data_IF_902912158361
#
_entry.id   IF_902912158361
#
_cell.length_a   1.000
_cell.length_b   1.000
_cell.length_c   1.000
_cell.angle_alpha   90.00
_cell.angle_beta   90.00
_cell.angle_gamma   90.00
#
_symmetry.space_group_name_H-M   'P 1'
#
loop_
_entity.id
_entity.type
_entity.pdbx_description
1 polymer ?
#
# COMPACT_ATOMS: atom_id res chain seq x y z
N UNK A 1 -4.16 -41.25 -1.37
CA UNK A 1 -4.01 -41.06 0.05
C UNK A 1 -3.76 -39.34 0.77
N UNK A 2 -2.61 -38.97 0.39
CA UNK A 2 -2.59 -37.47 0.98
C UNK A 2 -3.64 -36.40 0.50
N UNK A 3 -4.51 -36.54 -0.76
CA UNK A 3 -4.80 -35.44 -1.36
C UNK A 3 -6.51 -35.37 -0.39
N UNK A 4 -6.82 -37.16 0.07
CA UNK A 4 -8.21 -37.52 1.01
C UNK A 4 -7.83 -36.50 2.07
N UNK A 5 -6.09 -36.71 2.72
CA UNK A 5 -6.12 -36.06 4.05
C UNK A 5 -5.96 -34.23 4.22
N UNK A 6 -5.52 -33.87 2.76
CA UNK A 6 -6.04 -32.47 2.77
C UNK A 6 -7.04 -32.02 2.51
N UNK A 7 -8.20 -32.72 2.02
CA UNK A 7 -9.58 -32.65 1.59
C UNK A 7 -10.15 -32.42 3.18
N UNK A 8 -10.04 -33.64 3.74
CA UNK A 8 -10.71 -33.79 4.91
C UNK A 8 -10.27 -32.29 6.41
N UNK A 9 -8.75 -32.08 6.03
CA UNK A 9 -8.25 -31.10 7.42
C UNK A 9 -9.13 -29.68 6.57
N UNK A 10 -9.12 -29.70 5.33
CA UNK A 10 -9.72 -28.31 5.03
C UNK A 10 -10.92 -28.30 5.49
N UNK A 11 -12.08 -29.16 5.53
CA UNK A 11 -13.30 -29.55 5.72
C UNK A 11 -13.71 -29.54 7.22
N UNK A 12 -12.78 -30.08 8.04
CA UNK A 12 -13.00 -29.86 9.40
C UNK A 12 -12.52 -28.62 10.17
N UNK A 13 -11.37 -28.05 9.24
CA UNK A 13 -11.05 -26.51 9.67
C UNK A 13 -12.23 -25.92 9.63
N UNK A 14 -12.59 -25.79 7.78
CA UNK A 14 -13.54 -24.78 8.42
C UNK A 14 -15.01 -24.75 8.89
N UNK A 15 -15.67 -26.24 9.32
CA UNK A 15 -16.41 -26.14 10.29
C UNK A 15 -16.03 -25.94 12.16
N UNK A 16 -14.69 -26.21 12.15
CA UNK A 16 -14.09 -25.68 13.11
C UNK A 16 -13.93 -24.40 13.26
N UNK A 17 -13.69 -23.48 12.21
CA UNK A 17 -14.34 -22.27 13.05
C UNK A 17 -15.33 -21.99 12.41
N UNK A 18 -16.38 -22.53 11.79
CA UNK A 18 -18.13 -21.84 11.62
C UNK A 18 -18.69 -21.71 12.89
N UNK A 19 -18.20 -22.98 13.66
CA UNK A 19 -18.88 -23.91 15.07
C UNK A 19 -18.13 -22.86 16.32
N UNK A 20 -16.95 -22.46 16.07
CA UNK A 20 -15.94 -21.82 16.95
C UNK A 20 -16.66 -20.21 16.99
N UNK A 21 -17.56 -19.63 15.77
CA UNK A 21 -18.07 -18.63 16.31
C UNK A 21 -19.77 -18.56 16.57
N UNK A 22 -20.02 -20.00 16.85
CA UNK A 22 -21.43 -19.64 17.33
C UNK A 22 -21.43 -19.50 18.95
N UNK A 23 -22.37 -18.93 19.47
CA UNK A 23 -22.45 -19.21 20.89
C UNK A 23 -22.65 -20.58 21.39
N UNK A 24 -22.35 -21.42 21.86
CA UNK A 24 -22.19 -22.29 22.66
C UNK A 24 -23.08 -22.55 24.19
N UNK A 25 -23.49 -20.98 24.35
CA UNK A 25 -24.20 -20.90 25.77
C UNK A 25 -25.76 -21.12 25.91
N UNK A 26 -26.04 -21.37 24.82
CA UNK A 26 -27.70 -21.18 24.39
C UNK A 26 -27.68 -22.96 23.99
N UNK A 27 -28.76 -23.44 24.58
CA UNK A 27 -29.02 -24.99 24.80
C UNK A 27 -29.73 -24.96 22.94
N UNK A 28 -29.77 -24.02 22.21
CA UNK A 28 -29.83 -24.32 20.62
C UNK A 28 -28.93 -23.35 20.06
N UNK A 29 -28.15 -23.86 18.87
CA UNK A 29 -27.20 -23.38 18.17
C UNK A 29 -28.17 -22.05 17.69
N UNK A 30 -27.62 -21.02 18.03
CA UNK A 30 -28.13 -19.74 18.11
C UNK A 30 -27.26 -19.10 16.97
N UNK A 31 -26.97 -18.56 15.43
CA UNK A 31 -26.72 -17.35 14.97
C UNK A 31 -26.58 -15.78 15.11
N UNK A 32 -27.72 -15.50 16.32
CA UNK A 32 -27.82 -14.47 16.88
C UNK A 32 -26.18 -14.63 17.59
N UNK A 33 -25.46 -12.92 17.96
CA UNK A 33 -24.65 -12.68 18.97
C UNK A 33 -23.29 -13.77 18.57
N UNK A 34 -22.58 -14.33 17.42
CA UNK A 34 -21.88 -14.75 16.88
C UNK A 34 -20.51 -13.57 17.02
N UNK A 35 -19.75 -14.36 17.39
CA UNK A 35 -18.41 -13.98 17.21
C UNK A 35 -17.85 -13.93 16.35
N UNK A 36 -16.79 -12.77 15.58
CA UNK A 36 -16.12 -12.47 15.05
C UNK A 36 -15.11 -13.40 14.43
N UNK A 37 -14.21 -13.51 16.04
CA UNK A 37 -13.21 -14.70 15.68
C UNK A 37 -13.85 -15.88 16.26
N UNK A 38 -13.16 -16.87 15.85
CA UNK A 38 -13.75 -18.34 16.02
C UNK A 38 -12.58 -18.55 17.51
N UNK A 39 -13.53 -19.68 18.31
CA UNK A 39 -11.97 -20.40 19.09
C UNK A 39 -11.05 -21.21 18.92
N UNK A 40 -10.94 -21.42 17.98
CA UNK A 40 -9.85 -22.13 17.22
C UNK A 40 -10.07 -21.81 15.97
N UNK A 41 -8.74 -20.88 15.42
CA UNK A 41 -8.24 -20.13 13.99
C UNK A 41 -7.56 -21.82 13.68
N UNK A 42 -8.18 -21.85 12.11
CA UNK A 42 -7.83 -22.60 10.90
C UNK A 42 -7.83 -22.56 9.67
N UNK A 43 -6.78 -22.58 9.16
CA UNK A 43 -7.00 -21.50 7.31
C UNK A 43 -5.53 -22.73 6.92
N UNK A 44 -5.65 -23.46 5.79
CA UNK A 44 -5.04 -23.81 4.77
C UNK A 44 -5.00 -23.44 3.65
N UNK A 45 -3.41 -23.31 3.10
CA UNK A 45 -2.31 -22.96 2.28
C UNK A 45 -2.02 -23.90 1.48
N UNK A 46 -2.15 -23.51 0.30
CA UNK A 46 -0.91 -24.67 -0.72
C UNK A 46 0.31 -24.28 -0.72
N UNK A 47 1.28 -24.95 -1.00
CA UNK A 47 2.77 -24.64 -1.44
C UNK A 47 2.79 -24.55 -2.96
N UNK A 48 2.98 -23.23 -2.96
CA UNK A 48 2.99 -23.03 -4.74
C UNK A 48 4.40 -22.72 -5.38
N UNK A 49 5.47 -22.58 -3.96
CA UNK A 49 6.97 -22.68 -4.43
C UNK A 49 7.86 -22.72 -3.79
N UNK A 50 8.93 -23.56 -4.06
CA UNK A 50 9.93 -23.67 -2.88
C UNK A 50 10.84 -22.56 -3.07
N UNK A 51 11.15 -22.03 -2.23
CA UNK A 51 12.05 -20.85 -2.71
C UNK A 51 13.32 -21.01 -2.16
N UNK A 52 14.63 -20.25 -2.67
CA UNK A 52 15.74 -20.49 -2.50
C UNK A 52 16.39 -19.97 -1.10
N UNK A 53 15.65 -19.09 -0.42
CA UNK A 53 15.68 -18.79 0.91
C UNK A 53 14.78 -17.76 1.45
N UNK A 54 14.63 -17.48 2.33
CA UNK A 54 13.78 -16.73 3.26
C UNK A 54 14.26 -14.92 2.98
N UNK A 55 13.93 -14.16 3.87
CA UNK A 55 14.08 -12.80 4.08
C UNK A 55 15.99 -12.70 4.12
N UNK A 56 15.99 -13.48 4.50
CA UNK A 56 17.91 -13.47 4.44
C UNK A 56 18.38 -14.76 4.33
N UNK A 57 19.80 -15.39 3.92
CA UNK A 57 20.28 -16.38 2.83
C UNK A 57 20.31 -17.49 3.73
N UNK A 58 20.14 -17.16 5.21
CA UNK A 58 19.58 -18.49 6.35
C UNK A 58 18.60 -19.28 6.43
N UNK A 59 17.46 -18.62 6.01
CA UNK A 59 16.16 -18.82 6.28
C UNK A 59 15.75 -19.80 5.13
N UNK A 60 15.37 -20.70 5.63
CA UNK A 60 14.51 -21.62 4.76
C UNK A 60 12.97 -21.32 4.46
N UNK A 61 12.39 -20.94 3.31
CA UNK A 61 11.13 -20.31 2.56
C UNK A 61 10.42 -20.98 1.74
N UNK A 62 9.31 -21.20 2.01
CA UNK A 62 8.58 -21.27 0.61
C UNK A 62 7.29 -20.37 0.66
N UNK A 63 6.17 -20.46 -0.66
CA UNK A 63 5.48 -19.34 -1.04
C UNK A 63 4.51 -20.56 -0.99
N UNK A 64 3.18 -19.66 -0.52
CA UNK A 64 2.13 -20.66 0.15
C UNK A 64 0.78 -19.89 -0.37
N UNK A 65 -0.23 -20.24 -1.41
CA UNK A 65 -1.60 -19.73 -1.56
C UNK A 65 -2.75 -20.24 -1.26
N UNK A 66 -3.84 -19.42 -0.93
CA UNK A 66 -5.12 -20.24 -1.16
C UNK A 66 -5.42 -20.98 -2.09
N UNK A 67 -6.45 -22.02 -1.21
CA UNK A 67 -6.86 -23.34 -2.70
C UNK A 67 -7.78 -22.13 -3.62
N UNK A 68 -8.16 -21.04 -3.44
CA UNK A 68 -9.53 -20.25 -4.23
C UNK A 68 -8.89 -18.86 -3.58
N UNK A 69 -8.04 -17.99 -4.11
CA UNK A 69 -8.16 -16.63 -3.83
C UNK A 69 -9.36 -15.76 -4.55
N UNK A 70 -9.54 -15.22 -3.29
CA UNK A 70 -11.05 -13.95 -3.94
C UNK A 70 -10.85 -13.27 -4.61
N UNK A 71 -9.69 -12.14 -4.97
CA UNK A 71 -9.13 -11.33 -5.88
C UNK A 71 -7.57 -11.66 -6.84
N UNK A 72 -7.74 -10.89 -7.41
CA UNK A 72 -6.40 -10.88 -8.34
C UNK A 72 -5.60 -9.82 -7.38
N UNK A 73 -3.89 -10.77 -7.45
CA UNK A 73 -3.00 -10.83 -6.36
C UNK A 73 -1.14 -11.57 -6.24
N UNK A 74 -0.82 -11.28 -6.42
CA UNK A 74 0.64 -12.29 -6.55
C UNK A 74 0.46 -13.52 -5.82
N UNK A 75 -0.61 -13.85 -5.68
CA UNK A 75 -1.05 -14.81 -5.26
C UNK A 75 -1.82 -15.63 -7.22
N UNK A 76 -2.62 -15.19 -8.18
CA UNK A 76 -2.76 -15.04 -8.88
C UNK A 76 -1.76 -14.83 -10.33
N UNK A 77 -0.60 -14.19 -9.76
CA UNK A 77 0.31 -13.70 -10.63
C UNK A 77 0.62 -15.02 -11.76
N UNK A 78 0.61 -14.68 -13.17
CA UNK A 78 1.53 -15.45 -14.11
C UNK A 78 2.88 -15.16 -14.42
N UNK A 79 3.78 -15.68 -13.82
CA UNK A 79 5.23 -15.15 -14.39
C UNK A 79 5.72 -15.47 -15.77
N UNK A 80 5.59 -14.61 -16.63
CA UNK A 80 5.43 -14.35 -18.04
C UNK A 80 7.37 -13.97 -18.31
N UNK A 81 7.89 -13.55 -17.40
CA UNK A 81 9.74 -13.66 -17.58
C UNK A 81 10.28 -13.40 -16.67
N UNK A 82 11.73 -13.93 -16.51
CA UNK A 82 12.68 -13.97 -15.64
C UNK A 82 12.44 -15.01 -14.51
N UNK A 83 13.78 -15.28 -13.27
CA UNK A 83 14.06 -16.02 -12.96
C UNK A 83 13.18 -16.35 -11.31
N UNK A 84 13.01 -17.17 -10.95
CA UNK A 84 11.86 -17.67 -10.18
C UNK A 84 12.10 -16.04 -8.82
N UNK A 85 10.64 -16.04 -8.14
CA UNK A 85 10.44 -14.86 -7.44
C UNK A 85 11.32 -15.39 -6.03
N UNK A 86 11.92 -14.18 -5.19
CA UNK A 86 12.15 -14.49 -3.95
C UNK A 86 11.22 -14.23 -3.03
N UNK A 87 11.17 -14.35 -1.73
CA UNK A 87 10.38 -14.06 -0.52
C UNK A 87 10.52 -12.26 -0.69
N UNK A 88 11.32 -12.08 -0.55
CA UNK A 88 11.39 -10.25 -0.81
C UNK A 88 10.86 -9.64 -2.38
N UNK A 89 11.19 -10.68 -3.12
CA UNK A 89 9.96 -10.10 -4.28
C UNK A 89 8.74 -10.40 -4.09
N UNK A 90 8.06 -11.18 -3.66
CA UNK A 90 6.82 -11.85 -3.37
C UNK A 90 5.99 -10.56 -2.37
N UNK A 91 7.01 -10.20 -1.46
CA UNK A 91 6.65 -9.22 -0.38
C UNK A 91 6.53 -7.89 -0.58
N UNK A 92 7.45 -7.32 -1.42
CA UNK A 92 7.85 -5.69 -2.42
C UNK A 92 6.45 -5.89 -3.12
N UNK A 93 6.15 -6.94 -3.99
CA UNK A 93 5.54 -6.78 -4.64
C UNK A 93 3.79 -6.98 -4.88
N UNK A 94 3.68 -6.95 -3.32
CA UNK A 94 2.76 -7.50 -2.64
C UNK A 94 1.98 -5.98 -2.34
N UNK A 95 2.90 -5.55 -1.33
CA UNK A 95 2.92 -3.85 -0.99
C UNK A 95 2.69 -3.06 -1.76
N UNK A 96 3.65 -3.03 -3.35
CA UNK A 96 2.78 -2.52 -4.79
C UNK A 96 1.81 -2.38 -5.30
N UNK A 97 1.34 -3.20 -5.38
CA UNK A 97 0.38 -4.04 -6.20
C UNK A 97 -1.05 -3.54 -5.06
N UNK A 98 -0.74 -3.70 -4.03
CA UNK A 98 -2.10 -3.86 -3.12
C UNK A 98 -2.15 -1.75 -2.82
N UNK A 99 -1.24 -1.16 -3.16
CA UNK A 99 -0.86 0.36 -2.83
C UNK A 99 -1.84 0.72 -4.21
N UNK A 100 -1.36 0.32 -5.17
CA UNK A 100 -1.68 0.77 -7.07
C UNK A 100 -3.36 0.53 -7.06
N UNK A 101 -3.90 -0.54 -6.44
CA UNK A 101 -5.34 -1.20 -6.58
C UNK A 101 -6.08 -0.18 -5.85
N UNK A 102 -5.40 1.27 -5.20
CA UNK A 102 -6.33 2.30 -4.98
C UNK A 102 -6.62 3.38 -5.51
N UNK A 103 -5.96 3.01 -6.43
CA UNK A 103 -6.51 3.78 -7.78
C UNK A 103 -7.59 3.44 -8.73
N UNK A 104 -8.04 4.61 -9.37
CA UNK A 104 -9.01 4.55 -10.47
C UNK A 104 -8.59 5.07 -11.81
N UNK A 105 -7.39 5.87 -11.62
CA UNK A 105 -7.27 6.47 -13.08
C UNK A 105 -5.75 5.87 -12.89
N UNK A 106 -5.22 6.07 -14.32
CA UNK A 106 -3.81 5.15 -14.70
C UNK A 106 -3.10 5.75 -13.24
N UNK A 107 -2.43 4.56 -12.94
CA UNK A 107 -0.95 5.04 -11.83
C UNK A 107 -0.15 4.25 -11.59
N UNK A 108 0.86 4.54 -11.35
CA UNK A 108 2.24 3.82 -10.94
C UNK A 108 2.77 3.99 -9.74
N UNK A 109 3.12 2.97 -9.13
CA UNK A 109 3.23 2.79 -7.87
C UNK A 109 5.11 2.13 -7.59
N UNK A 110 5.72 2.46 -7.37
CA UNK A 110 7.22 1.75 -7.37
C UNK A 110 7.29 1.57 -5.64
N UNK A 111 8.01 0.43 -5.38
CA UNK A 111 8.20 0.02 -3.94
C UNK A 111 9.41 -0.31 -3.66
N UNK A 112 10.32 -0.43 -2.56
CA UNK A 112 11.52 -0.61 -2.28
C UNK A 112 11.16 -1.01 -0.80
N UNK A 113 12.00 -2.67 -0.09
CA UNK A 113 11.40 -2.57 0.75
C UNK A 113 9.98 -2.69 1.96
N UNK A 114 9.39 -2.89 1.09
CA UNK A 114 7.72 -2.92 1.08
C UNK A 114 7.28 -1.66 1.44
N UNK A 115 8.02 -0.53 1.18
CA UNK A 115 7.64 1.00 1.19
C UNK A 115 6.92 1.49 -0.32
N UNK A 116 6.00 2.45 -0.41
CA UNK A 116 5.96 3.17 -1.62
C UNK A 116 6.89 3.66 -1.18
N UNK A 117 8.44 4.41 -2.48
CA UNK A 117 9.07 5.25 -2.45
C UNK A 117 9.13 6.36 -3.53
N UNK A 118 7.86 5.95 -4.07
CA UNK A 118 7.88 6.63 -5.51
C UNK A 118 5.91 6.77 -5.84
N UNK A 119 4.96 7.06 -6.14
CA UNK A 119 3.90 6.78 -6.51
C UNK A 119 2.97 8.37 -7.01
N UNK A 120 2.35 7.74 -8.23
CA UNK A 120 1.75 8.93 -9.42
C UNK A 120 0.76 8.40 -9.86
N UNK A 121 -0.57 9.35 -10.07
CA UNK A 121 -1.63 9.17 -11.24
C UNK A 121 -1.03 10.58 -12.35
N UNK A 122 -1.48 9.39 -13.57
CA UNK A 122 -1.55 10.09 -14.79
C UNK A 122 -2.08 11.61 -14.53
N UNK A 123 -1.99 12.90 -14.26
CA UNK A 123 -3.03 13.90 -14.76
C UNK A 123 -4.04 14.05 -15.53
N UNK A 124 -3.61 13.28 -16.89
CA UNK A 124 -4.43 13.11 -17.78
C UNK A 124 -4.57 11.56 -18.70
N UNK A 125 -5.99 11.71 -18.97
CA UNK A 125 -6.46 10.47 -19.62
C UNK A 125 -4.96 9.86 -20.74
N UNK A 126 -4.42 10.76 -21.26
CA UNK A 126 -3.46 10.20 -22.61
C UNK A 126 -2.52 9.90 -22.02
N UNK A 127 -2.17 10.67 -21.18
CA UNK A 127 -0.61 10.47 -20.58
C UNK A 127 -0.41 8.83 -20.37
N UNK A 128 -1.03 8.21 -20.16
CA UNK A 128 -1.25 6.88 -19.09
C UNK A 128 -0.30 6.10 -18.64
N UNK A 129 -0.23 4.96 -18.33
CA UNK A 129 0.75 4.54 -17.03
C UNK A 129 2.13 5.27 -17.46
N UNK A 130 2.72 5.60 -18.41
CA UNK A 130 3.85 6.30 -18.81
C UNK A 130 4.10 6.90 -18.11
N UNK A 131 3.18 8.07 -18.35
CA UNK A 131 3.41 9.54 -17.21
C UNK A 131 3.03 9.40 -15.83
N UNK A 132 2.30 8.33 -15.48
CA UNK A 132 2.48 7.93 -13.79
C UNK A 132 3.60 7.22 -13.56
N UNK A 133 4.16 6.53 -14.41
CA UNK A 133 5.71 5.57 -14.38
C UNK A 133 6.76 7.23 -14.20
N UNK A 134 7.15 8.18 -14.85
CA UNK A 134 7.71 9.18 -14.97
C UNK A 134 7.76 9.73 -13.41
N UNK A 135 6.34 10.38 -13.40
CA UNK A 135 6.60 11.16 -11.96
C UNK A 135 6.58 10.16 -10.68
N UNK A 136 6.10 8.83 -10.73
CA UNK A 136 6.85 8.28 -9.53
C UNK A 136 8.03 7.71 -9.42
N UNK A 137 8.64 7.72 -10.40
CA UNK A 137 10.25 7.71 -10.53
C UNK A 137 11.08 8.91 -10.39
N UNK A 138 10.53 10.22 -10.84
CA UNK A 138 10.99 10.92 -10.20
C UNK A 138 10.98 11.41 -8.48
N UNK A 139 10.46 10.99 -7.73
CA UNK A 139 9.98 11.20 -6.33
C UNK A 139 11.41 10.92 -5.44
N UNK A 140 11.59 9.51 -6.31
CA UNK A 140 13.20 9.29 -5.44
C UNK A 140 13.96 8.08 -6.34
N UNK A 141 14.56 8.84 -7.23
CA UNK A 141 15.73 7.81 -8.30
C UNK A 141 15.94 6.96 -7.63
N UNK A 142 16.81 7.24 -6.60
CA UNK A 142 18.35 6.21 -5.66
C UNK A 142 17.33 4.99 -5.38
N UNK A 143 16.08 5.34 -4.60
CA UNK A 143 15.20 4.33 -4.05
C UNK A 143 14.52 2.91 -4.88
N UNK A 144 14.10 3.75 -6.26
CA UNK A 144 13.97 3.42 -7.40
C UNK A 144 14.40 2.07 -7.98
N UNK A 145 16.06 2.47 -8.06
CA UNK A 145 17.11 1.72 -8.28
C UNK A 145 16.74 0.26 -7.78
N UNK A 146 16.49 -1.07 -8.79
CA UNK A 146 16.38 -2.29 -8.43
C UNK A 146 14.86 -2.35 -7.11
N UNK A 147 13.86 -1.68 -7.66
CA UNK A 147 12.65 -1.82 -6.47
C UNK A 147 11.50 -2.72 -7.60
N UNK A 148 10.70 -2.36 -7.00
CA UNK A 148 9.49 -3.40 -7.77
C UNK A 148 8.44 -2.13 -7.79
N UNK A 149 8.12 -1.86 -9.50
CA UNK A 149 7.18 -1.35 -9.95
C UNK A 149 5.72 -2.06 -10.39
N UNK A 150 4.55 -1.06 -10.22
CA UNK A 150 3.08 -2.33 -10.02
C UNK A 150 2.57 -0.72 -11.40
N UNK A 151 1.11 -1.55 -11.73
CA UNK A 151 0.52 -0.86 -12.36
C UNK A 151 -1.05 -1.43 -12.34
N UNK A 152 -2.13 -0.58 -12.27
CA UNK A 152 -3.37 -0.82 -12.72
C UNK A 152 -4.12 -0.77 -14.09
N UNK A 153 -2.52 -0.85 -15.08
CA UNK A 153 -3.08 -0.95 -16.43
C UNK A 153 -2.56 -1.96 -17.10
N UNK A 154 -3.21 -2.08 -17.93
CA UNK A 154 -2.02 -3.02 -19.13
C UNK A 154 -0.73 -2.24 -19.42
N UNK A 155 0.63 -3.17 -19.34
CA UNK A 155 1.79 -2.79 -19.22
C UNK A 155 1.57 -2.39 -20.62
N UNK A 156 1.80 -1.73 -21.31
CA UNK A 156 2.47 -0.88 -22.93
C UNK A 156 3.91 -1.20 -23.15
N UNK A 157 4.20 -1.16 -24.61
CA UNK A 157 5.84 -1.33 -24.57
C UNK A 157 6.02 0.10 -24.55
N UNK A 158 5.23 1.27 -24.65
CA UNK A 158 6.47 2.61 -24.77
C UNK A 158 6.84 2.77 -23.02
N UNK A 159 5.66 2.64 -22.16
CA UNK A 159 6.37 2.43 -20.54
C UNK A 159 7.02 1.20 -20.32
N UNK A 160 7.36 -0.10 -20.80
CA UNK A 160 8.25 -1.13 -21.02
C UNK A 160 9.47 -0.70 -21.33
N UNK A 161 9.44 -0.09 -22.69
CA UNK A 161 10.85 0.79 -23.24
C UNK A 161 11.03 1.87 -22.02
N UNK A 162 10.29 2.55 -21.69
CA UNK A 162 10.91 3.96 -20.38
C UNK A 162 11.44 3.06 -19.45
N UNK A 163 11.14 2.27 -18.94
CA UNK A 163 11.90 1.50 -17.62
C UNK A 163 12.80 1.08 -17.60
N UNK A 164 12.89 -0.41 -18.81
CA UNK A 164 13.92 -0.92 -19.01
C UNK A 164 15.34 -0.27 -19.70
N UNK A 165 15.18 0.89 -20.06
CA UNK A 165 16.21 1.95 -20.59
C UNK A 165 17.04 3.08 -18.87
N UNK A 166 15.74 3.14 -18.32
CA UNK A 166 16.21 4.00 -17.37
C UNK A 166 16.59 3.01 -15.92
N UNK A 167 16.07 2.46 -15.76
CA UNK A 167 16.67 1.99 -14.18
C UNK A 167 16.91 0.38 -14.39
N UNK A 168 17.78 -0.34 -13.27
CA UNK A 168 17.47 -1.37 -13.04
C UNK A 168 15.80 -2.01 -12.12
N UNK A 169 15.50 -2.47 -12.62
CA UNK A 169 14.15 -3.29 -11.74
C UNK A 169 14.09 -4.62 -11.60
N UNK A 170 13.48 -5.22 -10.81
CA UNK A 170 13.74 -6.47 -10.32
C UNK A 170 11.97 -7.10 -10.24
N UNK A 171 11.01 -6.50 -10.49
CA UNK A 171 9.68 -6.86 -10.70
C UNK A 171 8.85 -5.68 -10.93
N UNK A 172 8.68 -6.20 -12.01
CA UNK A 172 7.39 -5.48 -12.90
C UNK A 172 5.96 -6.17 -12.71
N UNK A 173 4.33 -5.84 -12.48
CA UNK A 173 3.67 -6.03 -11.89
C UNK A 173 2.44 -5.01 -12.64
N UNK A 174 1.39 -5.77 -13.45
CA UNK A 174 0.27 -5.22 -14.17
C UNK A 174 -0.93 -5.99 -14.26
N UNK A 175 -2.39 -5.53 -14.51
CA UNK A 175 -3.15 -6.64 -14.74
C UNK A 175 -3.05 -6.97 -16.38
N UNK A 176 -2.36 -7.23 -17.03
CA UNK A 176 -1.60 -7.23 -18.33
C UNK A 176 -0.74 -6.81 -18.94
N UNK A 177 -0.76 -7.98 -19.83
CA UNK A 177 1.26 -7.02 -20.70
C UNK A 177 0.78 -7.51 -21.70
N UNK A 178 1.36 -6.24 -22.89
CA UNK A 178 1.10 -6.46 -24.38
C UNK A 178 2.05 -7.15 -24.54
N UNK A 179 1.47 -7.97 -25.95
CA UNK A 179 2.97 -8.44 -26.58
C UNK A 179 4.52 -7.86 -26.86
N UNK A 180 3.84 -6.77 -27.27
CA UNK A 180 4.88 -5.54 -27.35
C UNK A 180 5.49 -5.05 -26.22
N UNK A 181 4.98 -4.93 -25.28
CA UNK A 181 5.91 -4.73 -24.01
C UNK A 181 6.62 -5.71 -23.10
N UNK A 182 6.35 -7.08 -24.03
CA UNK A 182 6.84 -8.37 -23.57
C UNK A 182 7.73 -8.57 -24.32
N UNK A 183 7.83 -8.21 -25.90
CA UNK A 183 9.35 -8.60 -26.47
C UNK A 183 10.57 -7.22 -25.51
N UNK A 184 10.20 -6.27 -25.25
CA UNK A 184 10.70 -5.53 -25.43
C UNK A 184 11.55 -5.00 -24.20
N UNK A 185 10.66 -6.26 -22.32
CA UNK A 185 11.62 -6.80 -21.54
C UNK A 185 12.23 -7.96 -21.32
N UNK A 186 12.32 -8.55 -22.60
CA UNK A 186 12.74 -9.60 -22.58
C UNK A 186 14.59 -9.29 -23.18
N UNK A 187 14.62 -7.92 -23.40
CA UNK A 187 15.73 -7.68 -23.45
C UNK A 187 16.95 -7.87 -22.31
N UNK A 188 15.76 -7.58 -21.43
CA UNK A 188 16.37 -7.50 -19.69
C UNK A 188 15.83 -8.94 -19.40
N UNK A 189 16.88 -10.19 -19.13
CA UNK A 189 15.91 -11.48 -19.12
C UNK A 189 16.24 -11.80 -17.73
N UNK A 190 16.62 -11.11 -16.41
CA UNK A 190 16.71 -11.07 -15.35
C UNK A 190 15.73 -10.04 -14.71
N UNK A 191 14.59 -9.00 -15.05
CA UNK A 191 13.79 -8.46 -15.09
C UNK A 191 12.38 -9.58 -15.00
N UNK A 192 11.78 -9.75 -13.89
CA UNK A 192 10.99 -10.36 -13.42
C UNK A 192 9.54 -9.93 -14.07
N UNK A 193 8.62 -10.29 -14.76
CA UNK A 193 7.33 -9.81 -15.26
C UNK A 193 6.09 -10.17 -15.31
N UNK A 194 5.08 -10.03 -14.21
CA UNK A 194 3.86 -10.87 -14.01
C UNK A 194 3.02 -9.75 -14.27
N UNK A 195 1.63 -10.81 -14.58
CA UNK A 195 0.63 -10.54 -15.06
C UNK A 195 -0.12 -11.17 -14.00
N UNK A 196 -1.21 -10.34 -13.48
CA UNK A 196 -2.28 -10.53 -11.91
C UNK A 196 -3.37 -10.81 -12.46
N UNK A 197 -4.10 -10.70 -13.88
CA UNK A 197 -5.22 -10.36 -13.82
C UNK A 197 -6.15 -8.91 -13.55
N UNK A 198 -6.93 -8.92 -13.98
CA UNK A 198 -8.05 -7.21 -13.48
C UNK A 198 -8.78 -7.76 -12.12
N UNK A 199 -8.88 -6.90 -11.25
CA UNK A 199 -9.34 -6.68 -10.21
C UNK A 199 -10.81 -5.54 -9.86
N UNK A 200 -11.79 -6.23 -9.16
CA UNK A 200 -12.54 -5.31 -8.53
C UNK A 200 -12.40 -4.26 -7.97
N UNK A 201 -13.65 -3.22 -8.23
CA UNK A 201 -13.05 -2.07 -7.03
C UNK A 201 -13.52 -2.12 -5.50
N UNK A 202 -14.28 -3.27 -5.60
CA UNK A 202 -14.70 -3.56 -3.87
C UNK A 202 -13.76 -4.77 -4.03
N UNK A 203 -13.20 -4.50 -2.53
CA UNK A 203 -11.86 -5.44 -1.73
C UNK A 203 -12.40 -6.01 -1.10
N UNK A 204 -12.22 -7.44 -1.59
CA UNK A 204 -12.47 -9.03 -0.75
C UNK A 204 -12.17 -8.64 1.03
N UNK A 205 -13.00 -8.94 1.93
CA UNK A 205 -12.62 -9.18 3.12
C UNK A 205 -11.92 -10.24 3.58
N UNK A 206 -10.84 -10.02 4.26
CA UNK A 206 -10.27 -11.51 4.52
C UNK A 206 -9.47 -10.81 6.08
N UNK A 207 -8.79 -12.02 6.36
CA UNK A 207 -7.86 -12.21 7.68
C UNK A 207 -6.67 -11.37 7.13
N UNK A 208 -5.82 -10.55 8.37
CA UNK A 208 -4.58 -10.32 8.35
C UNK A 208 -4.26 -10.80 9.56
N UNK A 209 -2.91 -11.22 9.48
CA UNK A 209 -2.40 -12.15 11.36
C UNK A 209 -0.97 -12.17 10.58
N UNK A 210 -0.49 -11.78 12.34
CA UNK A 210 1.25 -11.43 12.15
C UNK A 210 1.79 -12.43 13.48
N UNK A 211 2.77 -13.18 12.82
CA UNK A 211 3.31 -14.56 13.80
C UNK A 211 3.74 -13.84 15.24
N UNK A 212 3.73 -14.36 15.83
CA UNK A 212 3.92 -14.06 17.63
C UNK A 212 4.70 -14.96 17.77
N UNK A 213 5.58 -14.83 19.16
CA UNK A 213 6.19 -16.55 19.87
C UNK A 213 4.91 -16.82 20.73
N UNK A 214 4.96 -18.32 20.28
CA UNK A 214 3.90 -18.95 20.89
C UNK A 214 2.47 -18.41 20.56
N UNK A 215 2.16 -17.47 19.48
CA UNK A 215 0.85 -16.91 18.78
C UNK A 215 0.47 -16.61 17.67
N UNK A 216 -1.02 -15.93 17.61
CA UNK A 216 -0.74 -15.21 16.09
C UNK A 216 -1.99 -14.10 16.69
N UNK A 217 -1.35 -12.97 15.91
CA UNK A 217 -2.49 -11.79 16.19
C UNK A 217 -3.47 -12.20 14.89
N UNK A 218 -4.62 -11.77 14.40
CA UNK A 218 -5.76 -11.90 13.86
C UNK A 218 -6.24 -10.86 13.58
N UNK A 219 -6.53 -9.72 12.52
CA UNK A 219 -7.48 -9.13 12.46
C UNK A 219 -8.34 -8.91 11.25
N UNK A 220 -9.50 -8.06 11.40
CA UNK A 220 -9.48 -8.14 9.68
C UNK A 220 -8.96 -6.90 8.88
N UNK A 221 -8.77 -7.86 7.33
CA UNK A 221 -7.78 -6.56 6.37
C UNK A 221 -8.49 -4.92 6.90
N UNK A 222 -7.52 -4.36 6.64
CA UNK A 222 -7.70 -3.14 6.58
C UNK A 222 -8.15 -2.52 4.84
N UNK A 223 -9.40 -2.59 4.49
CA UNK A 223 -9.76 -2.10 3.73
C UNK A 223 -11.15 -0.61 3.49
N UNK A 224 -10.44 -0.25 4.48
CA UNK A 224 -10.77 0.92 4.68
C UNK A 224 -10.61 2.39 3.92
N UNK A 225 -11.32 2.98 3.76
CA UNK A 225 -10.81 3.72 2.38
C UNK A 225 -11.92 5.15 2.50
N UNK A 226 -11.57 6.41 2.40
CA UNK A 226 -12.28 7.73 2.67
C UNK A 226 -12.31 8.38 0.76
N UNK A 227 -13.43 9.14 1.13
CA UNK A 227 -13.90 10.20 -0.22
C UNK A 227 -13.49 11.33 0.56
N UNK A 228 -13.76 12.01 -0.82
CA UNK A 228 -14.06 14.17 -0.38
C UNK A 228 -14.89 14.19 0.80
N UNK A 229 -16.55 13.48 0.49
CA UNK A 229 -17.56 14.10 1.23
C UNK A 229 -17.27 13.00 2.72
N UNK A 230 -16.25 12.46 2.88
CA UNK A 230 -15.65 12.04 4.51
C UNK A 230 -14.76 13.17 5.60
N UNK A 231 -14.20 14.00 4.92
CA UNK A 231 -13.48 14.88 4.92
C UNK A 231 -14.13 15.42 6.17
N UNK A 232 -13.90 16.26 7.37
CA UNK A 232 -13.81 17.15 7.92
C UNK A 232 -13.10 18.07 8.34
N UNK A 233 -13.44 19.40 7.70
CA UNK A 233 -12.55 20.68 7.53
C UNK A 233 -12.59 20.51 9.15
N UNK A 234 -11.64 21.44 9.72
CA UNK A 234 -11.28 21.41 11.01
C UNK A 234 -10.73 23.02 11.28
N UNK A 235 -9.72 23.94 10.13
CA UNK A 235 -9.01 25.41 10.45
C UNK A 235 -10.38 26.20 9.62
N UNK A 236 -9.89 27.37 10.03
CA UNK A 236 -10.35 28.29 9.45
C UNK A 236 -10.35 28.63 7.66
N UNK A 237 -9.51 28.23 7.17
CA UNK A 237 -9.28 28.15 6.30
C UNK A 237 -9.68 26.49 5.14
N UNK A 238 -10.77 26.34 4.49
CA UNK A 238 -11.01 25.43 3.60
C UNK A 238 -9.24 24.98 2.91
N UNK A 239 -9.78 23.62 2.52
CA UNK A 239 -8.79 23.39 1.32
C UNK A 239 -9.40 23.31 0.03
N UNK A 240 -8.41 23.97 -0.88
CA UNK A 240 -9.15 23.98 -2.34
C UNK A 240 -9.66 22.74 -3.09
N UNK A 241 -10.08 22.88 -4.05
CA UNK A 241 -10.52 21.16 -4.83
C UNK A 241 -9.24 20.69 -5.04
N UNK A 242 -8.29 21.39 -5.55
CA UNK A 242 -6.92 20.46 -5.98
C UNK A 242 -6.43 20.40 -4.62
N UNK A 243 -6.08 20.76 -3.56
CA UNK A 243 -5.67 20.31 -2.25
C UNK A 243 -6.40 18.65 -1.71
N UNK A 244 -7.73 18.95 -1.94
CA UNK A 244 -8.58 17.51 -1.66
C UNK A 244 -8.18 16.67 -2.40
N UNK A 245 -7.74 16.78 -3.86
CA UNK A 245 -7.72 15.77 -4.36
C UNK A 245 -6.05 15.34 -3.88
N UNK A 246 -5.10 16.00 -4.12
CA UNK A 246 -3.77 16.06 -3.12
C UNK A 246 -3.99 14.97 -2.42
N UNK A 247 -4.84 15.49 -1.17
CA UNK A 247 -4.77 15.28 0.11
C UNK A 247 -5.48 13.40 0.30
N UNK A 248 -6.69 13.14 -0.92
CA UNK A 248 -6.68 12.18 -0.73
C UNK A 248 -6.04 11.18 -1.29
N UNK A 249 -4.96 11.48 -2.79
CA UNK A 249 -3.51 10.78 -3.05
C UNK A 249 -3.03 10.65 -1.87
N UNK A 250 -2.44 11.98 -1.47
CA UNK A 250 -1.18 11.06 -0.05
C UNK A 250 -2.19 10.38 1.06
N UNK A 251 -3.22 10.83 1.04
CA UNK A 251 -3.63 9.69 2.27
C UNK A 251 -3.89 8.08 1.55
N UNK A 252 -4.25 8.07 0.57
CA UNK A 252 -4.06 6.57 -0.13
C UNK A 252 -3.03 5.94 0.12
N UNK A 253 -2.03 6.66 -0.39
CA UNK A 253 -0.05 6.04 -0.11
C UNK A 253 0.19 5.99 1.60
N UNK A 254 0.27 6.92 2.32
CA UNK A 254 0.03 7.00 3.58
C UNK A 254 -0.10 5.80 3.93
N UNK A 255 -1.55 5.10 3.59
CA UNK A 255 -2.30 3.44 4.08
C UNK A 255 -0.89 2.65 3.91
N UNK A 256 -0.18 2.70 3.13
CA UNK A 256 0.58 1.77 2.31
C UNK A 256 1.69 1.90 3.08
N UNK A 257 2.28 3.24 3.48
CA UNK A 257 3.65 3.32 4.22
C UNK A 257 4.08 3.01 5.51
N UNK A 258 4.91 2.20 5.97
CA UNK A 258 5.46 1.70 7.13
C UNK A 258 5.19 3.10 8.64
N UNK A 259 4.56 2.86 9.00
CA UNK A 259 4.20 3.73 10.55
C UNK A 259 5.43 4.07 11.08
N UNK A 260 5.73 5.62 11.63
CA UNK A 260 4.90 6.39 11.41
C UNK A 260 5.19 7.12 9.94
N UNK A 261 3.76 7.30 9.29
CA UNK A 261 4.03 7.96 7.82
C UNK A 261 3.77 9.06 8.06
N UNK A 262 5.09 9.89 7.02
CA UNK A 262 4.50 11.13 6.53
C UNK A 262 4.68 10.78 4.47
N UNK A 263 3.62 11.84 4.07
CA UNK A 263 3.80 11.74 2.55
C UNK A 263 3.58 13.21 2.44
N UNK A 264 4.80 13.48 1.63
CA UNK A 264 4.05 15.09 1.04
C UNK A 264 3.53 14.53 -0.32
N UNK A 265 2.50 15.52 -1.21
CA UNK A 265 2.39 15.38 -2.55
C UNK A 265 1.36 16.59 -2.91
N UNK A 266 1.58 16.59 -4.40
CA UNK A 266 1.36 17.74 -5.35
C UNK A 266 1.14 17.24 -6.56
N UNK A 267 -0.46 17.83 -7.22
CA UNK A 267 -0.52 17.27 -8.47
C UNK A 267 -1.04 15.69 -8.61
N UNK A 268 -1.36 15.21 -7.17
CA UNK A 268 -1.08 13.44 -7.59
C UNK A 268 -0.33 12.34 -7.57
N UNK A 269 1.15 13.63 -7.13
CA UNK A 269 2.09 12.99 -7.53
C UNK A 269 2.89 12.72 -5.74
N UNK A 270 3.56 11.50 -5.62
CA UNK A 270 4.57 11.93 -4.16
C UNK A 270 5.46 12.54 -4.21
N UNK A 271 5.29 13.85 -3.23
CA UNK A 271 6.72 14.82 -3.77
C UNK A 271 7.89 13.98 -2.64
N UNK A 272 7.69 13.46 -1.05
CA UNK A 272 8.50 12.61 -0.45
C UNK A 272 7.79 11.90 0.38
N UNK A 273 8.24 10.95 0.71
CA UNK A 273 7.75 9.69 1.87
C UNK A 273 8.82 9.64 2.91
N UNK A 274 8.22 9.42 4.41
CA UNK A 274 8.86 9.29 5.82
C UNK A 274 8.38 8.04 5.88
N UNK A 275 9.38 6.94 5.98
CA UNK A 275 8.27 5.73 5.86
C UNK A 275 9.22 4.79 7.65
N UNK A 276 9.00 4.08 8.60
CA UNK A 276 8.75 3.59 9.58
C UNK A 276 9.80 4.12 10.74
N UNK A 277 9.75 5.14 11.16
CA UNK A 277 9.84 6.43 11.99
C UNK A 277 9.66 6.23 13.35
N UNK A 278 10.02 6.09 14.75
CA UNK A 278 9.04 5.86 15.68
C UNK A 278 8.79 7.26 15.93
N UNK A 279 9.64 8.20 15.47
CA UNK A 279 8.93 9.54 15.65
C UNK A 279 8.59 10.81 14.11
N UNK A 280 7.32 10.48 14.37
CA UNK A 280 6.83 11.28 13.00
C UNK A 280 7.36 12.88 12.74
N UNK A 281 7.87 13.28 13.49
CA UNK A 281 9.05 14.49 13.32
C UNK A 281 10.22 14.40 12.19
N UNK A 282 10.63 12.81 12.73
CA UNK A 282 11.55 12.59 11.98
C UNK A 282 11.16 11.97 10.36
N UNK A 283 10.19 11.33 10.43
CA UNK A 283 9.41 11.01 8.98
C UNK A 283 9.18 12.56 7.73
N UNK A 284 8.79 13.33 8.70
CA UNK A 284 8.31 14.36 7.93
C UNK A 284 10.00 15.05 7.34
N UNK A 285 11.09 15.19 8.29
CA UNK A 285 12.02 15.92 8.34
C UNK A 285 12.35 14.15 6.68
N UNK A 286 12.94 13.27 7.16
CA UNK A 286 13.17 12.30 6.23
C UNK A 286 12.43 12.75 4.75
N UNK A 287 11.20 13.04 4.71
CA UNK A 287 10.35 13.28 3.43
C UNK A 287 10.91 14.77 2.72
N UNK A 288 11.14 15.66 3.62
CA UNK A 288 11.61 16.95 2.90
C UNK A 288 13.15 16.47 2.42
N UNK A 289 14.18 16.03 2.86
CA UNK A 289 15.22 15.81 2.36
C UNK A 289 15.38 14.62 1.32
N UNK A 290 14.30 13.64 1.07
CA UNK A 290 14.26 13.09 -0.23
C UNK A 290 13.78 13.86 -1.23
N UNK A 291 12.39 14.81 -0.97
CA UNK A 291 12.28 16.20 -2.25
C UNK A 291 13.11 16.85 -2.38
N UNK A 292 14.34 17.24 -1.86
CA UNK A 292 15.15 17.81 -1.80
C UNK A 292 16.28 17.33 -2.82
N UNK A 293 16.72 16.14 -2.69
CA UNK A 293 17.81 15.44 -3.38
C UNK A 293 17.22 14.64 -4.51
N UNK A 294 15.96 14.79 -4.93
CA UNK A 294 14.80 14.60 -6.27
C UNK A 294 14.84 15.45 -7.03
N UNK A 295 15.70 17.12 -6.12
CA UNK A 295 15.06 18.49 -6.69
C UNK A 295 13.54 18.80 -7.01
N UNK A 296 13.01 17.94 -6.52
CA UNK A 296 11.38 18.37 -6.12
C UNK A 296 10.91 19.48 -5.00
N UNK A 297 10.04 20.08 -5.20
CA UNK A 297 9.91 21.31 -4.39
C UNK A 297 8.79 20.99 -3.52
N UNK A 298 8.85 20.84 -2.40
CA UNK A 298 8.10 20.32 -1.34
C UNK A 298 7.13 21.83 -1.00
N UNK A 299 7.59 22.64 -1.41
CA UNK A 299 6.87 24.19 -1.20
C UNK A 299 5.34 24.24 -2.32
N UNK A 300 4.03 24.59 -1.38
CA UNK A 300 2.37 24.44 -2.14
C UNK A 300 2.15 22.82 -2.36
N UNK A 301 3.00 21.71 -1.18
CA UNK A 301 2.53 20.78 -1.22
C UNK A 301 1.58 19.98 -0.33
N UNK A 302 0.79 19.32 -0.25
CA UNK A 302 0.05 18.89 0.80
C UNK A 302 0.68 18.02 1.77
N UNK A 303 0.30 17.75 2.87
CA UNK A 303 0.91 16.46 4.15
C UNK A 303 -0.02 15.06 4.39
N UNK A 304 -0.14 14.11 4.27
CA UNK A 304 -0.62 12.81 5.00
C UNK A 304 0.18 12.53 5.38
N UNK A 305 -0.90 12.28 7.22
CA UNK A 305 -0.31 11.60 7.98
C UNK A 305 -0.75 10.59 8.88
N UNK A 306 -0.41 8.72 8.71
CA UNK A 306 -1.04 7.95 8.94
C UNK A 306 -1.60 8.26 10.06
N UNK A 307 -1.22 8.59 11.09
CA UNK A 307 -2.31 8.99 12.03
C UNK A 307 -2.02 10.85 13.15
N UNK A 308 -2.74 10.72 14.23
CA UNK A 308 -2.93 12.37 14.72
C UNK A 308 -1.31 12.76 14.82
N UNK A 309 -1.63 13.81 14.76
CA UNK A 309 -0.48 14.55 15.60
C UNK A 309 -0.52 14.77 17.05
N UNK A 310 0.50 14.62 17.98
CA UNK A 310 0.14 14.98 19.21
C UNK A 310 0.97 16.06 19.89
N UNK A 311 1.21 16.71 19.11
CA UNK A 311 2.02 17.92 19.51
C UNK A 311 1.55 18.96 18.45
N UNK A 312 1.80 20.36 18.28
CA UNK A 312 1.78 21.68 17.32
C UNK A 312 2.97 21.59 16.25
N UNK A 313 3.89 20.55 16.92
CA UNK A 313 5.70 20.99 15.89
C UNK A 313 5.42 20.06 14.82
N UNK A 314 5.00 19.34 14.73
CA UNK A 314 4.32 18.74 13.32
C UNK A 314 4.23 19.37 12.40
N UNK A 315 3.00 20.44 12.87
CA UNK A 315 2.28 21.41 11.79
C UNK A 315 3.08 22.56 11.81
N UNK A 316 4.00 23.02 12.78
CA UNK A 316 5.30 24.10 12.77
C UNK A 316 6.30 23.29 11.73
N UNK A 317 6.14 22.76 11.92
CA UNK A 317 7.40 21.92 10.50
C UNK A 317 7.15 22.14 9.68
N UNK A 318 5.99 21.61 9.39
CA UNK A 318 5.18 21.19 7.97
C UNK A 318 4.88 23.18 7.16
N UNK A 319 4.71 23.77 8.27
CA UNK A 319 4.52 25.19 7.63
C UNK A 319 6.01 26.04 7.48
N UNK A 320 7.23 25.50 7.88
CA UNK A 320 8.26 26.01 7.57
C UNK A 320 8.56 25.52 6.15
N UNK A 321 8.64 24.46 5.93
CA UNK A 321 9.02 23.90 4.57
C UNK A 321 8.10 23.93 3.51
N UNK A 322 6.69 25.02 3.54
CA UNK A 322 5.83 25.55 2.63
C UNK A 322 4.99 24.82 2.30
N UNK A 323 4.26 23.44 3.09
CA UNK A 323 3.02 22.54 3.14
C UNK A 323 1.99 23.30 3.45
N UNK A 324 0.65 23.28 2.34
CA UNK A 324 -0.56 24.39 2.76
C UNK A 324 -1.81 23.34 3.07
N UNK A 325 -1.72 22.41 2.96
CA UNK A 325 -2.78 21.80 3.12
C UNK A 325 -2.43 20.02 4.28
N UNK A 326 -3.19 19.58 5.59
CA UNK A 326 -2.65 18.68 6.00
C UNK A 326 -4.06 17.45 5.95
N UNK A 327 -4.00 16.21 6.32
CA UNK A 327 -4.88 15.35 6.49
C UNK A 327 -4.39 13.92 7.26
N UNK A 328 -5.21 13.68 8.10
CA UNK A 328 -4.75 13.35 9.45
C UNK A 328 -6.03 12.57 9.73
N UNK A 329 -6.11 11.82 10.62
CA UNK A 329 -7.43 10.90 11.32
C UNK A 329 -8.15 11.87 12.70
N UNK A 330 -7.42 12.80 13.43
CA UNK A 330 -7.96 13.37 13.97
C UNK A 330 -7.90 12.40 15.38
N UNK A 331 -8.44 12.81 16.83
CA UNK A 331 -8.85 12.20 17.88
C UNK A 331 -7.36 12.23 18.94
N UNK A 332 -6.89 13.02 19.04
CA UNK A 332 -5.71 13.79 19.84
C UNK A 332 -6.65 14.35 21.16
N UNK A 333 -5.68 14.19 22.46
CA UNK A 333 -6.46 15.56 23.70
C UNK A 333 -5.78 16.53 23.37
N UNK A 334 -5.02 16.76 21.84
CA UNK A 334 -4.05 18.28 21.43
C UNK A 334 -4.49 18.26 20.39
N UNK A 335 -6.02 18.41 19.59
CA UNK A 335 -6.53 18.16 18.18
C UNK A 335 -6.57 19.90 18.46
N UNK A 336 -6.97 20.61 19.72
CA UNK A 336 -7.00 22.02 19.43
C UNK A 336 -5.89 22.74 19.34
N UNK A 337 -4.53 22.19 19.96
CA UNK A 337 -3.46 23.04 19.60
C UNK A 337 -2.92 22.77 18.31
N UNK A 338 -3.26 21.83 17.96
CA UNK A 338 -2.55 21.80 16.54
C UNK A 338 -3.50 22.46 15.46
N UNK A 339 -5.22 21.87 15.33
CA UNK A 339 -5.45 22.80 14.81
C UNK A 339 -5.43 24.45 14.73
N UNK A 340 -4.82 25.11 16.35
CA UNK A 340 -5.00 26.16 16.15
C UNK A 340 -3.36 26.82 15.30
N UNK A 341 -2.34 26.15 15.23
CA UNK A 341 -1.20 25.79 14.86
C UNK A 341 -1.04 25.60 13.51
N UNK A 342 -2.07 25.23 12.60
CA UNK A 342 -2.67 24.74 11.57
C UNK A 342 -3.29 26.66 11.03
N UNK A 343 -4.00 27.22 11.97
CA UNK A 343 -4.82 28.28 11.73
C UNK A 343 -3.86 29.46 11.62
N UNK A 344 -2.72 29.48 12.19
CA UNK A 344 -1.70 30.54 12.72
C UNK A 344 -0.77 30.49 11.36
N UNK A 345 -0.07 29.63 11.24
CA UNK A 345 0.07 29.45 9.93
C UNK A 345 -0.67 29.43 8.04
N UNK A 346 -1.64 29.56 8.05
CA UNK A 346 -2.87 29.73 7.24
C UNK A 346 -2.90 27.99 6.10
N UNK A 347 -2.52 27.02 7.62
CA UNK A 347 -2.71 25.58 6.94
C UNK A 347 -3.86 25.44 6.53
N UNK A 348 -4.89 25.00 5.56
CA UNK A 348 -5.54 23.72 5.68
C UNK A 348 -5.59 22.73 6.36
N UNK A 349 -6.38 22.22 7.09
CA UNK A 349 -6.41 20.86 7.65
C UNK A 349 -7.99 19.89 8.16
N UNK A 350 -7.97 19.17 7.58
CA UNK A 350 -9.13 18.15 7.34
C UNK A 350 -8.80 16.53 8.38
N UNK A 351 -9.80 16.24 8.79
CA UNK A 351 -9.85 15.02 9.71
C UNK A 351 -10.45 14.01 8.93
N UNK A 352 -10.57 12.22 8.88
CA UNK A 352 -10.57 11.62 8.31
C UNK A 352 -10.92 10.50 9.31
N UNK A 353 -11.43 10.69 10.82
CA UNK A 353 -12.03 10.28 11.81
C UNK A 353 -11.34 8.19 11.40
N UNK A 354 -10.46 8.04 10.75
CA UNK A 354 -10.04 6.65 10.40
C UNK A 354 -8.29 7.03 10.34
N UNK A 355 -7.59 5.87 11.00
CA UNK A 355 -6.06 5.49 11.33
C UNK A 355 -5.70 4.25 10.15
N UNK A 356 -4.49 4.57 9.85
CA UNK A 356 -3.67 3.63 8.81
C UNK A 356 -2.62 3.47 9.16
N UNK A 357 -2.75 2.72 10.71
CA UNK A 357 -1.15 2.25 10.80
C UNK A 357 -0.32 0.49 10.50
N UNK A 358 0.07 0.60 10.15
CA UNK A 358 1.40 -0.27 9.24
C UNK A 358 2.89 -0.71 9.51
N UNK A 359 2.55 -1.73 10.60
CA UNK A 359 3.71 -2.09 11.05
C UNK A 359 4.79 -3.59 10.53
#
# INVERSE_FOLDING_TARGET
>A
MLKAFEHTAAYDGMIANYMGTVNQAAETLSTEGRSEFPRTFNSQFVKAQEMRYGENPHQSAAFYVEAKPAEAGIATAVQLQGKELSYNNVADTDAALECVKSFVKPACVIVKHANPCGVAVSPDAEGGIRQAYELAYATDTESAFGGIIAFNRELDAETAKAIVERQFVEVIIAPSVSDEARAVVAAKANVRLLACGEWSAERAAAWDFKRVTGGLLVQSRDIGMITAGDLKVVTKRAPTEQEIHDLIFAWKVAKYVKSNAIVYAKNRQTIGVGAGQMSRVNSARIAAIKAEHAGLQVQGAVMASDAFFPFRDGIDNAAKVGITAVIQPGGSMRDAEVIAAADEAGIAMVFTGMRHFRH
#
